data_IF_240652678287
#
_entry.id   IF_240652678287
#
_cell.length_a   1.000
_cell.length_b   1.000
_cell.length_c   1.000
_cell.angle_alpha   90.00
_cell.angle_beta   90.00
_cell.angle_gamma   90.00
#
_symmetry.space_group_name_H-M   'P 1'
#
loop_
_entity.id
_entity.type
_entity.pdbx_description
1 polymer ?
#
# COMPACT_ATOMS: atom_id res chain seq x y z
N UNK A 1 1.72 -30.24 -1.27
CA UNK A 1 0.73 -29.72 -1.29
C UNK A 1 -0.04 -29.02 -1.65
N UNK A 2 -1.20 -28.47 -2.16
CA UNK A 2 -1.83 -27.52 -2.67
C UNK A 2 -2.07 -25.88 -1.79
N UNK A 3 -1.56 -24.98 -1.50
CA UNK A 3 -1.60 -23.73 -1.02
C UNK A 3 -2.84 -22.91 -1.75
N UNK A 4 -3.68 -21.94 -0.58
CA UNK A 4 -4.57 -20.80 -1.08
C UNK A 4 -3.44 -19.82 -0.78
N UNK A 5 -3.26 -18.83 -1.88
CA UNK A 5 -2.75 -17.40 -1.29
C UNK A 5 -3.83 -16.55 -0.83
N UNK A 6 -4.36 -15.75 0.41
CA UNK A 6 -4.75 -14.95 1.08
C UNK A 6 -4.62 -13.17 0.71
N UNK A 7 -5.15 -12.81 -0.22
CA UNK A 7 -5.06 -11.68 -0.82
C UNK A 7 -5.54 -10.36 0.36
N UNK A 8 -4.52 -10.02 1.26
CA UNK A 8 -5.14 -8.71 2.48
C UNK A 8 -5.90 -7.63 2.13
N UNK A 9 -5.14 -7.25 0.99
CA UNK A 9 -4.20 -5.67 0.33
C UNK A 9 -5.64 -5.29 0.14
N UNK A 10 -5.94 -4.14 0.35
CA UNK A 10 -7.13 -3.04 -0.30
C UNK A 10 -7.35 -3.10 -1.73
N UNK A 11 -8.48 -2.94 -2.01
CA UNK A 11 -8.78 -2.48 -3.60
C UNK A 11 -8.93 -1.63 -3.78
N UNK A 12 -8.43 -0.93 -4.94
CA UNK A 12 -8.35 -2.00 -6.55
C UNK A 12 -7.22 -2.93 -6.33
N UNK A 13 -6.11 -2.79 -5.55
CA UNK A 13 -4.57 -3.03 -5.88
C UNK A 13 -4.71 -4.14 -5.52
N UNK A 14 -5.40 -4.86 -4.52
CA UNK A 14 -5.84 -5.91 -3.98
C UNK A 14 -6.02 -7.21 -5.00
N UNK A 15 -7.18 -6.55 -5.35
CA UNK A 15 -7.96 -7.25 -6.48
C UNK A 15 -6.95 -7.46 -8.22
N UNK A 16 -6.15 -5.94 -8.49
CA UNK A 16 -5.05 -6.57 -9.50
C UNK A 16 -4.33 -8.02 -9.11
N UNK A 17 -3.57 -7.71 -8.09
CA UNK A 17 -2.40 -8.40 -7.49
C UNK A 17 -3.15 -10.12 -7.59
N UNK A 18 -4.08 -9.79 -6.73
CA UNK A 18 -4.77 -11.33 -6.58
C UNK A 18 -4.85 -11.95 -7.95
N UNK A 19 -5.21 -10.95 -9.53
CA UNK A 19 -5.41 -11.59 -10.91
C UNK A 19 -4.25 -12.37 -11.43
N UNK A 20 -3.14 -11.17 -10.93
CA UNK A 20 -2.14 -11.17 -11.41
C UNK A 20 -1.32 -12.59 -10.61
N UNK A 21 -1.11 -12.96 -9.63
CA UNK A 21 -0.79 -14.14 -8.98
C UNK A 21 -1.71 -15.38 -9.49
N UNK A 22 -2.82 -15.35 -9.66
CA UNK A 22 -3.55 -16.66 -9.71
C UNK A 22 -3.45 -16.96 -11.61
N UNK A 23 -3.12 -15.93 -12.09
CA UNK A 23 -2.21 -16.45 -13.77
C UNK A 23 -1.07 -16.35 -13.66
N UNK A 24 -0.41 -16.07 -12.60
CA UNK A 24 1.00 -16.84 -12.70
C UNK A 24 1.22 -18.06 -11.99
N UNK A 25 0.65 -18.47 -10.76
CA UNK A 25 0.73 -19.61 -10.19
C UNK A 25 -0.44 -20.46 -10.95
N UNK A 26 -1.21 -20.47 -11.17
CA UNK A 26 -2.49 -21.08 -11.46
C UNK A 26 -3.15 -21.65 -10.40
N UNK A 27 -2.98 -20.93 -9.20
CA UNK A 27 -3.79 -21.26 -7.99
C UNK A 27 -5.07 -20.22 -7.85
N UNK A 28 -5.81 -20.16 -6.54
CA UNK A 28 -6.78 -19.98 -6.06
C UNK A 28 -6.07 -18.52 -5.26
N UNK A 29 -7.08 -17.33 -5.53
CA UNK A 29 -6.45 -16.14 -4.42
C UNK A 29 -7.66 -16.40 -3.92
N UNK A 30 -7.78 -16.15 -2.56
CA UNK A 30 -8.68 -15.79 -1.90
C UNK A 30 -8.63 -14.21 -1.58
N UNK A 31 -9.66 -14.00 -1.58
CA UNK A 31 -9.65 -12.13 -1.27
C UNK A 31 -10.32 -11.64 0.00
N UNK A 32 -9.59 -11.09 1.21
CA UNK A 32 -10.24 -10.56 2.14
C UNK A 32 -9.68 -9.42 2.17
N UNK A 33 -10.01 -8.13 1.69
CA UNK A 33 -9.04 -6.73 2.07
C UNK A 33 -9.27 -6.77 3.51
N UNK A 34 -8.58 -6.28 4.51
CA UNK A 34 -8.74 -5.48 5.83
C UNK A 34 -8.43 -3.92 5.99
N UNK A 35 -8.74 -3.25 5.49
CA UNK A 35 -8.85 -2.17 5.02
C UNK A 35 -9.71 -1.73 3.93
N UNK A 36 -10.61 -0.82 4.32
CA UNK A 36 -11.48 0.12 2.94
C UNK A 36 -10.56 1.21 2.78
N UNK A 37 -10.57 1.95 1.50
CA UNK A 37 -9.83 3.25 1.63
C UNK A 37 -11.41 3.87 1.34
N UNK A 38 -11.72 5.36 1.91
CA UNK A 38 -12.86 6.07 2.03
C UNK A 38 -12.52 6.95 1.83
N UNK A 39 -12.75 7.81 0.57
CA UNK A 39 -12.50 9.38 0.35
C UNK A 39 -13.03 10.38 1.13
N UNK A 40 -12.39 11.25 1.32
CA UNK A 40 -13.59 12.63 2.32
C UNK A 40 -14.80 12.61 1.54
N UNK A 41 -15.73 13.47 2.27
CA UNK A 41 -16.43 14.00 2.26
C UNK A 41 -16.56 15.01 0.77
N UNK A 42 -15.84 15.75 0.58
CA UNK A 42 -15.39 16.94 -0.14
C UNK A 42 -13.88 17.08 -0.63
N UNK A 43 -13.48 17.46 -1.38
CA UNK A 43 -11.93 18.03 -1.75
C UNK A 43 -11.82 19.29 -0.88
N UNK A 44 -11.00 19.39 0.38
CA UNK A 44 -10.29 20.24 0.81
C UNK A 44 -10.21 21.53 -0.09
N UNK A 45 -10.15 22.56 0.36
CA UNK A 45 -9.49 24.09 -0.30
C UNK A 45 -7.80 23.68 -0.26
N UNK A 46 -7.84 24.04 -1.61
CA UNK A 46 -6.37 23.82 -1.54
C UNK A 46 -5.38 24.75 -2.07
N UNK A 47 -5.95 26.55 -1.35
CA UNK A 47 -5.49 27.37 -0.78
C UNK A 47 -4.79 28.08 -1.84
N UNK A 48 -5.48 27.95 -3.65
CA UNK A 48 -4.29 28.15 -4.67
C UNK A 48 -2.88 27.42 -4.68
N UNK A 49 -2.91 26.39 -4.25
CA UNK A 49 -1.78 25.71 -4.32
C UNK A 49 -2.03 25.29 -5.86
N UNK A 50 -0.01 25.73 -6.64
CA UNK A 50 -0.05 25.67 -7.43
C UNK A 50 0.32 24.13 -7.71
N UNK A 51 0.52 23.43 -6.74
CA UNK A 51 1.59 21.77 -7.33
C UNK A 51 0.88 20.95 -6.25
N UNK A 52 0.55 20.19 -6.21
CA UNK A 52 0.28 18.34 -5.41
C UNK A 52 1.75 17.70 -5.30
N UNK A 53 1.37 17.36 -3.96
CA UNK A 53 2.20 16.47 -3.28
C UNK A 53 1.41 14.67 -3.17
N UNK A 54 1.97 13.83 -3.86
CA UNK A 54 1.03 12.63 -3.92
C UNK A 54 1.95 11.38 -3.23
N UNK A 55 2.26 10.95 -2.20
CA UNK A 55 2.97 9.36 -1.53
C UNK A 55 1.93 8.35 -1.73
N UNK A 56 1.08 8.07 -2.33
CA UNK A 56 0.22 7.01 -2.68
C UNK A 56 -0.39 7.43 -3.74
N UNK A 57 -0.86 6.04 -4.21
CA UNK A 57 -2.01 5.86 -5.59
C UNK A 57 -3.70 5.81 -4.93
N UNK A 58 -3.82 6.12 -3.50
CA UNK A 58 -4.85 6.09 -3.29
C UNK A 58 -4.72 7.40 -2.73
N UNK A 59 -4.02 8.53 -3.12
CA UNK A 59 -4.93 9.74 -2.65
C UNK A 59 -4.92 10.52 -3.87
N UNK A 60 -4.22 9.82 -5.00
CA UNK A 60 -4.50 9.99 -6.42
C UNK A 60 -6.03 9.77 -6.82
N UNK A 61 -6.52 8.05 -6.49
CA UNK A 61 -7.64 8.24 -6.71
C UNK A 61 -8.72 8.86 -5.97
N UNK A 62 -8.52 9.30 -4.52
CA UNK A 62 -9.40 9.98 -3.81
C UNK A 62 -9.36 11.32 -4.59
N UNK A 63 -8.71 11.86 -4.87
CA UNK A 63 -8.65 13.39 -5.80
C UNK A 63 -9.22 13.55 -6.48
N UNK A 64 -8.87 11.95 -7.62
CA UNK A 64 -9.84 11.99 -8.97
C UNK A 64 -11.58 11.67 -8.60
N UNK A 65 -11.62 10.99 -7.26
CA UNK A 65 -13.42 10.72 -6.75
C UNK A 65 -14.00 12.30 -6.09
N UNK A 66 -12.96 13.37 -5.55
CA UNK A 66 -13.56 14.45 -5.13
C UNK A 66 -13.66 15.25 -5.88
N UNK A 67 -13.14 14.96 -7.16
CA UNK A 67 -13.61 16.12 -8.24
C UNK A 67 -11.87 16.97 -8.45
N UNK A 68 -11.39 16.90 -8.28
CA UNK A 68 -9.85 17.19 -8.09
C UNK A 68 -9.23 17.52 -9.53
N UNK A 69 -9.22 18.97 -9.93
CA UNK A 69 -8.37 19.29 -11.33
C UNK A 69 -7.12 19.01 -11.40
N UNK A 70 -6.87 18.53 -12.66
CA UNK A 70 -5.20 18.44 -13.10
C UNK A 70 -4.41 19.67 -12.66
N UNK A 71 -3.31 18.87 -12.15
CA UNK A 71 -2.22 20.17 -11.46
C UNK A 71 -0.83 19.35 -11.37
N UNK A 72 0.31 20.38 -11.81
CA UNK A 72 1.35 19.89 -11.26
C UNK A 72 1.72 18.77 -10.40
N UNK A 73 2.08 17.67 -10.36
CA UNK A 73 2.26 16.49 -9.07
C UNK A 73 3.75 16.44 -8.94
N UNK A 74 4.17 16.20 -7.66
CA UNK A 74 5.36 15.58 -7.32
C UNK A 74 4.66 14.44 -6.41
N UNK A 75 5.26 12.83 -7.01
CA UNK A 75 4.55 11.71 -6.61
C UNK A 75 5.97 11.22 -6.12
N UNK A 76 5.76 9.83 -5.27
CA UNK A 76 7.10 9.43 -4.17
C UNK A 76 7.07 8.36 -4.85
N UNK A 77 6.95 8.28 -5.95
CA UNK A 77 7.30 6.52 -6.60
C UNK A 77 6.27 6.70 -8.44
N UNK A 78 6.87 5.98 -8.95
CA UNK A 78 6.34 5.91 -10.48
C UNK A 78 5.22 4.96 -10.52
N UNK A 79 4.49 4.66 -9.72
CA UNK A 79 3.64 3.62 -9.81
C UNK A 79 2.92 4.77 -8.99
N UNK A 80 3.01 6.13 -8.10
CA UNK A 80 2.02 6.59 -7.54
C UNK A 80 1.93 7.97 -9.01
N UNK A 81 3.20 8.62 -9.42
CA UNK A 81 3.19 9.34 -10.60
C UNK A 81 2.53 8.72 -12.05
N UNK A 82 2.51 7.67 -12.25
CA UNK A 82 1.60 6.86 -13.36
C UNK A 82 0.14 7.17 -13.19
N UNK A 83 -0.23 7.01 -11.95
CA UNK A 83 -1.56 7.28 -11.58
C UNK A 83 -2.31 8.62 -11.33
N UNK A 84 -1.41 9.46 -11.33
CA UNK A 84 -1.56 10.85 -11.30
C UNK A 84 -1.92 11.53 -13.13
N UNK A 85 -0.81 10.53 -13.82
CA UNK A 85 -0.50 11.02 -15.17
C UNK A 85 -2.21 10.46 -16.16
N UNK A 86 -2.55 9.54 -15.15
CA UNK A 86 -3.53 9.12 -15.81
C UNK A 86 -5.36 10.05 -15.58
N UNK A 87 -4.65 10.45 -14.46
CA UNK A 87 -6.40 11.57 -14.14
C UNK A 87 -5.98 13.05 -14.98
N UNK A 88 -4.95 12.97 -15.61
CA UNK A 88 -4.47 14.14 -16.39
C UNK A 88 -3.26 15.25 -15.82
N UNK A 89 -2.86 14.64 -14.72
CA UNK A 89 -1.50 15.64 -14.19
C UNK A 89 -0.16 15.81 -14.64
N UNK A 90 0.03 16.72 -14.44
CA UNK A 90 1.73 16.79 -15.01
C UNK A 90 2.44 16.34 -13.77
N UNK A 91 2.34 14.72 -13.91
CA UNK A 91 3.45 14.50 -12.77
C UNK A 91 4.86 13.63 -12.70
N UNK A 92 5.76 13.85 -11.74
CA UNK A 92 6.95 12.86 -11.99
C UNK A 92 6.94 12.48 -10.50
N UNK A 93 7.96 11.45 -10.72
CA UNK A 93 8.46 10.73 -9.31
C UNK A 93 9.79 10.92 -8.78
N UNK A 94 9.65 11.20 -7.61
CA UNK A 94 10.62 11.86 -6.65
C UNK A 94 11.05 10.95 -5.49
N UNK A 95 12.64 10.91 -5.33
CA UNK A 95 13.06 10.04 -4.54
C UNK A 95 12.90 8.68 -3.89
N UNK A 96 11.28 7.69 -4.48
CA UNK A 96 11.10 6.38 -4.20
C UNK A 96 10.67 5.90 -3.00
N UNK A 97 10.56 7.10 -1.97
CA UNK A 97 10.59 7.31 -0.33
C UNK A 97 9.98 8.21 -0.21
N UNK A 98 9.40 8.60 1.06
CA UNK A 98 8.92 10.00 2.17
C UNK A 98 10.59 10.52 2.01
N UNK A 99 11.66 10.17 2.87
CA UNK A 99 12.46 10.77 2.89
C UNK A 99 13.31 11.35 1.94
N UNK A 100 13.79 10.49 0.90
CA UNK A 100 14.45 10.76 -0.70
C UNK A 100 13.66 11.82 -0.90
N UNK A 101 12.00 11.79 -1.18
CA UNK A 101 11.07 12.71 -1.41
C UNK A 101 11.98 14.15 -0.98
N UNK A 102 11.59 14.12 0.47
CA UNK A 102 11.83 16.04 1.44
C UNK A 102 13.12 16.30 0.89
N UNK A 103 14.27 15.05 0.48
CA UNK A 103 15.92 15.61 0.43
C UNK A 103 15.85 16.18 -1.26
N UNK A 104 15.06 15.52 -2.04
CA UNK A 104 15.52 16.08 -3.69
C UNK A 104 14.08 17.37 -3.58
N UNK A 105 13.21 17.17 -2.92
CA UNK A 105 12.42 18.70 -2.75
C UNK A 105 13.40 20.06 -2.26
N UNK A 106 13.84 19.73 -0.77
CA UNK A 106 14.65 20.82 -0.36
C UNK A 106 16.03 21.12 -1.34
N UNK A 107 16.90 20.09 -2.14
CA UNK A 107 17.69 20.32 -3.08
C UNK A 107 17.24 21.78 -4.06
N UNK A 108 16.37 21.14 -4.55
CA UNK A 108 15.39 22.14 -5.91
C UNK A 108 13.98 22.63 -5.19
N UNK A 109 14.20 23.54 -4.86
CA UNK A 109 12.64 24.12 -4.01
C UNK A 109 11.57 24.60 -5.13
N UNK A 110 10.75 24.26 -5.69
CA UNK A 110 9.63 24.64 -6.56
C UNK A 110 9.00 25.53 -6.04
N UNK A 111 8.89 26.96 -6.90
CA UNK A 111 8.60 28.30 -6.40
C UNK A 111 6.68 28.43 -6.09
N UNK A 112 6.19 27.39 -6.89
CA UNK A 112 4.70 27.45 -6.17
C UNK A 112 4.61 26.69 -4.89
N UNK A 113 3.54 27.27 -4.34
CA UNK A 113 3.04 26.58 -3.05
C UNK A 113 2.63 25.23 -3.56
N UNK A 114 2.66 24.79 -2.19
CA UNK A 114 2.53 22.85 -2.60
C UNK A 114 1.66 22.37 -1.52
N UNK A 115 0.73 21.49 -1.91
CA UNK A 115 -0.44 20.92 -1.03
C UNK A 115 -0.14 19.32 -0.89
N UNK A 116 0.13 18.88 0.23
CA UNK A 116 0.20 17.41 0.41
C UNK A 116 -0.97 16.66 0.71
N UNK A 117 -1.81 16.08 -0.11
CA UNK A 117 -2.58 15.21 -0.36
C UNK A 117 -2.96 13.69 -0.03
N UNK A 118 -3.24 13.33 1.10
CA UNK A 118 -2.71 12.45 1.72
C UNK A 118 -3.79 11.36 2.57
N UNK A 119 -3.72 10.52 3.02
CA UNK A 119 -4.48 9.51 3.98
C UNK A 119 -4.55 10.04 5.18
N UNK A 120 -5.50 10.00 6.00
CA UNK A 120 -5.24 10.27 7.81
C UNK A 120 -4.26 9.61 8.53
N UNK A 121 -3.86 8.65 7.74
CA UNK A 121 -2.60 8.20 8.52
C UNK A 121 -1.64 7.67 7.13
N UNK A 122 -0.51 8.51 7.60
CA UNK A 122 0.23 8.82 6.79
C UNK A 122 1.77 8.52 7.32
N UNK A 123 3.01 8.47 6.84
CA UNK A 123 3.64 8.36 7.60
C UNK A 123 5.27 8.97 6.86
N UNK A 124 6.20 9.59 7.14
CA UNK A 124 7.45 10.44 6.65
C UNK A 124 7.24 11.85 6.85
N UNK A 125 5.97 12.64 7.39
CA UNK A 125 5.60 13.94 8.06
C UNK A 125 6.00 14.83 6.65
N UNK A 126 5.98 14.80 5.34
CA UNK A 126 6.51 15.41 4.51
C UNK A 126 5.99 16.66 4.61
N UNK A 127 4.51 17.27 4.44
CA UNK A 127 4.44 18.38 4.85
C UNK A 127 5.30 19.46 5.71
N UNK A 128 5.19 18.44 7.04
CA UNK A 128 5.55 19.46 7.84
C UNK A 128 6.89 19.97 7.92
N UNK A 129 7.58 18.36 7.58
CA UNK A 129 9.31 18.51 7.11
C UNK A 129 9.26 20.14 6.21
N UNK A 130 8.68 19.67 5.20
CA UNK A 130 9.09 20.86 4.53
C UNK A 130 8.69 22.48 4.32
N UNK A 131 7.60 22.25 5.46
CA UNK A 131 7.13 23.40 5.95
C UNK A 131 8.19 24.49 6.95
N UNK A 132 8.81 23.15 7.70
CA UNK A 132 9.72 23.86 8.69
C UNK A 132 11.16 23.95 8.13
N UNK A 133 11.31 23.85 6.94
CA UNK A 133 12.93 24.03 5.95
C UNK A 133 12.06 25.41 5.36
N UNK A 134 10.83 25.95 5.32
CA UNK A 134 10.40 27.38 5.12
C UNK A 134 9.89 27.44 3.99
N UNK A 135 9.44 26.22 3.28
CA UNK A 135 8.53 26.15 1.98
C UNK A 135 7.35 26.16 1.91
N UNK A 136 6.52 26.76 1.33
CA UNK A 136 5.04 26.81 1.18
C UNK A 136 3.99 25.95 0.99
N UNK A 137 4.27 25.09 2.03
CA UNK A 137 3.77 23.72 2.15
C UNK A 137 2.29 23.36 3.17
N UNK A 138 1.61 23.31 2.48
CA UNK A 138 -0.02 22.42 3.53
C UNK A 138 -0.41 21.18 3.29
N UNK A 139 -0.92 20.73 3.86
CA UNK A 139 -1.31 18.74 4.11
C UNK A 139 -2.51 19.13 3.97
N UNK A 140 -3.14 17.83 3.39
CA UNK A 140 -4.86 17.91 3.51
C UNK A 140 -5.35 16.31 3.90
N UNK A 141 -5.96 16.08 4.32
CA UNK A 141 -6.82 14.43 4.54
C UNK A 141 -8.01 14.47 3.40
N UNK A 142 -7.56 13.28 2.21
CA UNK A 142 -8.75 13.37 1.46
C UNK A 142 -8.85 12.08 1.65
N UNK A 143 -8.51 11.23 2.56
CA UNK A 143 -9.21 9.44 2.66
C UNK A 143 -8.78 9.39 3.81
N UNK A 144 -9.74 8.12 4.03
CA UNK A 144 -9.52 7.02 5.37
C UNK A 144 -9.22 6.06 5.56
N UNK A 145 -8.40 5.19 5.96
CA UNK A 145 -8.40 3.80 5.87
C UNK A 145 -9.55 2.79 6.69
N UNK A 146 -10.33 2.46 6.90
CA UNK A 146 -11.43 1.79 7.61
C UNK A 146 -10.56 0.45 7.92
N UNK A 147 -10.70 0.02 9.03
CA UNK A 147 -10.23 -1.37 9.55
C UNK A 147 -11.49 -2.44 9.35
N UNK A 148 -11.19 -3.53 8.27
CA UNK A 148 -12.36 -4.56 7.84
C UNK A 148 -11.71 -5.82 9.12
N UNK A 149 -12.88 -6.77 9.09
CA UNK A 149 -12.69 -7.93 9.97
C UNK A 149 -11.87 -8.66 8.23
N UNK A 150 -11.92 -10.06 9.12
CA UNK A 150 -11.34 -11.70 8.14
C UNK A 150 -13.16 -12.15 7.24
N UNK A 151 -13.05 -11.93 5.97
CA UNK A 151 -14.28 -12.73 5.36
C UNK A 151 -14.57 -14.04 5.82
N UNK A 152 -15.49 -14.20 5.91
CA UNK A 152 -15.84 -16.00 6.50
C UNK A 152 -14.94 -17.05 5.73
N UNK A 153 -15.00 -16.78 4.32
CA UNK A 153 -13.81 -17.53 3.55
C UNK A 153 -12.23 -17.12 4.30
N UNK A 154 -11.97 -16.48 4.88
CA UNK A 154 -10.39 -16.16 4.91
C UNK A 154 -10.85 -16.57 6.46
N UNK A 155 -11.07 -16.93 7.17
CA UNK A 155 -11.50 -17.04 8.39
C UNK A 155 -11.52 -19.32 8.08
N UNK A 156 -12.23 -19.44 7.34
CA UNK A 156 -12.26 -21.05 7.21
C UNK A 156 -11.22 -21.64 6.56
N UNK A 157 -10.29 -21.00 6.16
CA UNK A 157 -9.14 -21.50 5.15
C UNK A 157 -7.73 -21.40 6.43
N UNK A 158 -8.10 -20.55 7.00
CA UNK A 158 -7.35 -19.97 8.49
C UNK A 158 -7.65 -21.28 9.02
N UNK A 159 -8.84 -21.93 9.42
CA UNK A 159 -8.90 -22.69 10.53
C UNK A 159 -8.45 -23.91 9.83
N UNK A 160 -8.90 -24.21 8.47
CA UNK A 160 -8.41 -25.43 8.05
C UNK A 160 -6.90 -26.22 8.11
N UNK A 161 -6.62 -27.31 7.56
CA UNK A 161 -5.18 -27.65 7.22
C UNK A 161 -4.12 -27.82 5.93
N UNK A 162 -5.09 -27.09 5.01
CA UNK A 162 -4.20 -26.78 4.16
C UNK A 162 -3.29 -25.50 3.77
N UNK A 163 -2.47 -25.40 3.61
CA UNK A 163 -1.33 -24.28 3.65
C UNK A 163 -1.86 -22.88 3.12
N UNK A 164 -1.78 -21.88 3.87
CA UNK A 164 -1.94 -20.84 3.11
C UNK A 164 -0.76 -20.23 3.37
N UNK A 165 -0.98 -18.84 1.83
CA UNK A 165 0.35 -17.85 1.38
C UNK A 165 -0.39 -16.22 2.07
N UNK A 166 0.20 -15.90 2.46
CA UNK A 166 -0.14 -14.35 2.76
C UNK A 166 0.96 -13.10 2.95
N UNK A 167 0.88 -12.44 1.63
CA UNK A 167 1.70 -11.69 1.07
C UNK A 167 1.16 -10.03 1.82
N UNK A 168 2.11 -9.52 2.66
CA UNK A 168 1.58 -8.46 3.32
C UNK A 168 2.24 -7.11 2.72
N UNK A 169 1.78 -6.27 2.38
CA UNK A 169 2.11 -4.99 1.74
C UNK A 169 2.28 -3.64 2.54
N UNK A 170 1.51 -3.50 3.80
CA UNK A 170 1.62 -2.61 4.42
C UNK A 170 1.78 -3.17 6.37
N UNK A 171 2.82 -2.35 7.19
CA UNK A 171 2.44 -2.88 8.49
C UNK A 171 1.05 -2.56 9.29
N UNK A 172 0.19 -1.29 8.66
CA UNK A 172 -0.99 -1.45 9.33
C UNK A 172 -1.97 -2.66 8.81
N UNK A 173 -2.01 -2.76 7.48
CA UNK A 173 -2.35 -4.50 7.15
C UNK A 173 -1.62 -5.59 8.41
N UNK A 174 -0.54 -5.78 8.10
CA UNK A 174 0.06 -6.98 9.07
C UNK A 174 -0.45 -6.67 10.18
N UNK A 175 -0.22 -5.23 11.03
CA UNK A 175 -0.91 -5.14 12.20
C UNK A 175 -2.52 -6.00 12.62
N UNK A 176 -3.29 -5.27 11.45
CA UNK A 176 -4.96 -5.77 11.54
C UNK A 176 -4.98 -7.33 11.49
N UNK A 177 -4.07 -7.50 10.53
CA UNK A 177 -3.94 -9.14 10.23
C UNK A 177 -3.68 -10.07 11.45
N UNK A 178 -2.51 -9.94 12.41
CA UNK A 178 -2.10 -10.38 13.26
C UNK A 178 -2.93 -10.10 14.35
N UNK A 179 -3.81 -9.20 14.57
CA UNK A 179 -5.08 -8.94 15.48
C UNK A 179 -6.26 -9.83 15.21
N UNK A 180 -6.37 -10.41 13.71
CA UNK A 180 -7.61 -10.88 13.73
C UNK A 180 -7.70 -12.88 13.64
N UNK A 181 -6.12 -12.86 12.85
CA UNK A 181 -5.84 -14.01 12.62
C UNK A 181 -5.47 -15.11 13.54
N UNK A 182 -6.27 -16.16 13.56
CA UNK A 182 -5.65 -17.58 14.91
C UNK A 182 -5.31 -18.61 14.21
N UNK A 183 -4.25 -18.75 12.98
CA UNK A 183 -4.09 -19.95 12.08
C UNK A 183 -4.46 -21.66 12.82
N UNK A 184 -4.82 -22.31 12.11
CA UNK A 184 -4.68 -23.71 12.79
C UNK A 184 -4.07 -23.97 11.60
N UNK A 185 -3.91 -23.81 9.75
CA UNK A 185 -3.48 -24.20 8.98
C UNK A 185 -2.04 -23.68 8.86
N UNK A 186 -0.86 -24.35 8.66
CA UNK A 186 0.24 -24.51 8.43
C UNK A 186 0.26 -22.58 7.23
N UNK A 187 1.02 -21.42 7.77
CA UNK A 187 0.69 -19.94 7.75
C UNK A 187 2.00 -19.60 7.01
N UNK A 188 2.08 -19.83 5.86
CA UNK A 188 3.49 -18.80 4.75
C UNK A 188 3.30 -17.86 5.03
N UNK A 189 4.03 -16.64 5.51
CA UNK A 189 4.12 -15.42 5.72
C UNK A 189 5.11 -14.54 4.84
N UNK A 190 4.56 -13.74 3.54
CA UNK A 190 5.73 -13.33 2.61
C UNK A 190 5.38 -11.65 2.98
N UNK A 191 6.83 -10.50 3.57
CA UNK A 191 6.36 -9.73 3.92
C UNK A 191 7.63 -8.59 3.12
N UNK A 192 6.53 -7.10 2.63
CA UNK A 192 7.44 -5.92 1.70
C UNK A 192 8.51 -5.69 2.49
N UNK A 193 8.44 -5.55 3.82
CA UNK A 193 9.47 -4.79 4.33
C UNK A 193 9.98 -5.64 6.04
N UNK A 194 11.01 -5.28 6.29
CA UNK A 194 11.33 -5.68 7.88
C UNK A 194 10.40 -5.46 8.56
N UNK A 195 9.65 -3.84 8.34
CA UNK A 195 8.57 -3.13 9.17
C UNK A 195 7.51 -3.78 8.89
N UNK A 196 7.18 -4.23 8.18
CA UNK A 196 5.94 -5.45 7.63
C UNK A 196 5.65 -6.20 8.48
N UNK A 197 7.32 -6.95 8.59
CA UNK A 197 7.25 -8.71 9.24
C UNK A 197 6.91 -8.13 10.46
N UNK A 198 7.52 -6.99 11.23
CA UNK A 198 8.00 -6.25 12.78
C UNK A 198 6.38 -6.40 13.22
N UNK A 199 5.43 -6.01 12.47
CA UNK A 199 4.08 -5.80 12.46
C UNK A 199 3.52 -6.90 12.54
N UNK A 200 3.56 -8.16 11.78
CA UNK A 200 3.13 -9.27 12.14
C UNK A 200 3.70 -10.03 12.92
N UNK A 201 4.63 -10.08 13.84
CA UNK A 201 5.56 -10.84 14.45
C UNK A 201 5.10 -11.74 15.59
N UNK A 202 3.38 -11.41 16.00
CA UNK A 202 3.07 -12.16 16.95
C UNK A 202 2.40 -13.29 16.26
N UNK A 203 2.73 -13.21 15.19
CA UNK A 203 2.10 -14.46 14.37
C UNK A 203 2.36 -15.80 14.39
N UNK A 204 2.23 -16.84 14.97
CA UNK A 204 2.65 -18.10 14.82
C UNK A 204 2.56 -18.64 12.92
N UNK A 205 3.98 -18.77 12.67
CA UNK A 205 4.10 -19.13 11.02
C UNK A 205 5.16 -20.19 11.15
N UNK A 206 4.89 -21.03 10.02
CA UNK A 206 5.25 -22.58 9.20
C UNK A 206 6.57 -21.73 8.65
N UNK A 207 6.44 -20.91 7.98
CA UNK A 207 7.53 -19.92 7.55
C UNK A 207 7.40 -18.36 7.49
N UNK A 208 8.48 -17.29 7.55
CA UNK A 208 8.38 -16.20 7.63
C UNK A 208 9.35 -15.77 6.48
N UNK A 209 8.98 -14.57 5.74
CA UNK A 209 10.33 -14.44 4.17
C UNK A 209 9.54 -12.77 4.38
N UNK A 210 10.57 -12.35 4.05
CA UNK A 210 10.68 -10.82 3.65
C UNK A 210 11.44 -10.87 1.78
N UNK A 211 10.42 -9.81 1.25
CA UNK A 211 11.16 -9.62 0.09
C UNK A 211 12.63 -8.59 -0.02
N UNK A 212 13.26 -9.16 -1.18
CA UNK A 212 14.67 -8.09 -1.76
C UNK A 212 14.47 -7.25 -1.71
N UNK A 213 13.56 -6.84 -2.45
CA UNK A 213 13.29 -5.09 -2.53
C UNK A 213 12.30 -4.71 -1.69
N UNK A 214 11.58 -3.47 -1.40
CA UNK A 214 10.47 -2.98 -0.79
C UNK A 214 9.21 -2.47 -1.85
N UNK A 215 9.25 -3.37 -3.09
CA UNK A 215 8.46 -3.13 -4.08
C UNK A 215 7.74 -4.46 -4.26
N UNK A 216 6.41 -3.87 -5.42
CA UNK A 216 5.53 -4.85 -5.56
C UNK A 216 6.30 -6.45 -6.67
N UNK A 217 6.98 -5.72 -7.50
CA UNK A 217 7.82 -6.89 -8.11
C UNK A 217 8.52 -8.28 -7.48
N UNK A 218 9.04 -7.55 -6.56
CA UNK A 218 9.79 -8.33 -5.53
C UNK A 218 9.25 -9.16 -4.59
N UNK A 219 7.87 -8.72 -3.94
CA UNK A 219 6.99 -9.34 -2.90
C UNK A 219 5.98 -10.58 -3.84
N UNK A 220 5.88 -9.64 -5.17
CA UNK A 220 5.29 -11.27 -6.00
C UNK A 220 6.57 -12.04 -5.96
N UNK A 221 7.64 -11.95 -6.43
CA UNK A 221 8.40 -13.22 -7.06
C UNK A 221 8.57 -13.86 -5.65
N UNK A 222 8.79 -13.35 -4.27
CA UNK A 222 8.79 -14.20 -3.03
C UNK A 222 8.06 -14.77 -3.05
N UNK A 223 6.28 -14.23 -3.06
CA UNK A 223 5.24 -14.92 -2.95
C UNK A 223 4.90 -16.37 -4.37
N UNK A 224 5.55 -16.16 -5.18
CA UNK A 224 6.12 -17.51 -5.76
C UNK A 224 6.44 -18.10 -6.08
N UNK A 225 8.10 -18.08 -4.96
CA UNK A 225 8.38 -18.81 -4.20
C UNK A 225 8.02 -19.06 -3.19
N UNK A 226 7.65 -18.70 -2.25
CA UNK A 226 6.97 -19.21 -1.37
C UNK A 226 5.72 -20.76 -1.83
N UNK A 227 4.98 -20.70 -3.16
CA UNK A 227 3.78 -21.21 -3.36
C UNK A 227 5.15 -23.05 -4.05
N UNK A 228 5.86 -22.29 -4.85
CA UNK A 228 6.55 -23.53 -5.19
C UNK A 228 7.32 -24.28 -3.87
N UNK A 229 7.83 -23.95 -2.77
CA UNK A 229 8.44 -24.37 -1.58
C UNK A 229 7.11 -25.48 -0.90
N UNK A 230 6.53 -24.29 -0.79
CA UNK A 230 4.82 -26.00 -0.33
C UNK A 230 4.64 -26.58 -1.31
N UNK A 231 4.43 -26.29 -2.28
CA UNK A 231 4.22 -27.65 -3.82
C UNK A 231 5.18 -28.47 -3.26
N UNK A 232 6.74 -28.61 -3.26
CA UNK A 232 7.54 -29.57 -2.99
C UNK A 232 7.65 -30.12 -1.57
N UNK A 233 6.92 -29.76 -0.92
CA UNK A 233 6.55 -30.29 0.40
C UNK A 233 5.63 -31.61 0.30
#
# INVERSE_FOLDING_TARGET
>A
MRPTILMTRPDPDGAETARDLARLTGLTVARSPLLAIRPAARLPDTGGAGRLIFTSRNAVRAYRDLGGEPKPAICVGEATAAEARRIGCRAHAMGGDAEAMVGAILADPPADPMIHLRGAHARGDVASRLAAAGLSVTEAVIYSQDLLDLTSRARALLDGSAPVIVPLYSPRTAARFAALANPRAPLYLVSLSAAVNEAAQRLDTAVRSVADRPDAEALTRATIAAVQRVEAM
#
